data_IF_572355579896
#
_entry.id   IF_572355579896
#
_cell.length_a   1.000
_cell.length_b   1.000
_cell.length_c   1.000
_cell.angle_alpha   90.00
_cell.angle_beta   90.00
_cell.angle_gamma   90.00
#
_symmetry.space_group_name_H-M   'P 1'
#
loop_
_entity.id
_entity.type
_entity.pdbx_description
1 polymer ?
#
# COMPACT_ATOMS: atom_id res chain seq x y z
N UNK A 1 76.50 -40.28 -1.82
CA UNK A 1 76.24 -38.62 -1.19
C UNK A 1 75.83 -38.41 -2.25
N UNK A 2 74.87 -37.40 -2.19
CA UNK A 2 73.97 -36.63 -2.64
C UNK A 2 71.99 -37.06 -2.61
N UNK A 3 71.51 -36.78 -1.45
CA UNK A 3 70.30 -37.01 -1.07
C UNK A 3 69.79 -35.54 -0.45
N UNK A 4 70.76 -35.10 0.74
CA UNK A 4 70.23 -34.15 1.16
C UNK A 4 70.01 -32.99 1.32
N UNK A 5 70.99 -32.47 0.00
CA UNK A 5 70.67 -30.69 -0.36
C UNK A 5 69.55 -30.82 -1.44
N UNK A 6 68.64 -31.88 -1.88
CA UNK A 6 67.21 -31.77 -2.84
C UNK A 6 66.05 -31.48 -2.02
N UNK A 7 66.32 -32.30 -0.45
CA UNK A 7 65.12 -32.25 0.61
C UNK A 7 65.26 -31.08 1.16
N UNK A 8 66.74 -30.46 1.47
CA UNK A 8 66.81 -29.28 1.89
C UNK A 8 66.73 -27.90 0.81
N UNK A 9 66.39 -27.48 -0.25
CA UNK A 9 65.83 -26.98 -1.06
C UNK A 9 64.65 -27.13 -1.06
N UNK A 10 63.85 -28.05 -1.37
CA UNK A 10 62.20 -28.15 -1.39
C UNK A 10 61.94 -27.91 -0.11
N UNK A 11 62.58 -28.06 0.66
CA UNK A 11 61.78 -27.51 2.46
C UNK A 11 61.96 -26.31 2.07
N UNK A 12 62.96 -25.26 1.72
CA UNK A 12 62.71 -23.76 1.61
C UNK A 12 62.33 -22.86 0.46
N UNK A 13 61.88 -24.10 -0.41
CA UNK A 13 60.87 -23.34 -1.59
C UNK A 13 60.26 -23.78 -0.82
N UNK A 14 59.22 -24.49 -0.62
CA UNK A 14 57.99 -25.15 0.36
C UNK A 14 57.93 -23.65 1.45
N UNK A 15 58.64 -23.36 1.89
CA UNK A 15 58.63 -22.54 3.40
C UNK A 15 58.40 -21.15 2.65
N UNK A 16 59.30 -20.52 1.56
CA UNK A 16 59.01 -19.80 0.69
C UNK A 16 57.89 -19.45 0.12
N UNK A 17 57.02 -20.38 -0.38
CA UNK A 17 55.23 -20.71 -1.17
C UNK A 17 54.78 -20.11 0.57
N UNK A 18 54.97 -21.09 1.05
CA UNK A 18 54.00 -20.67 2.61
C UNK A 18 54.26 -19.30 3.09
N UNK A 19 54.93 -18.56 3.12
CA UNK A 19 54.79 -17.10 3.28
C UNK A 19 54.71 -16.44 2.43
N UNK A 20 54.75 -16.65 1.30
CA UNK A 20 53.70 -15.74 0.01
C UNK A 20 52.39 -15.94 0.02
N UNK A 21 52.07 -17.27 0.39
CA UNK A 21 50.09 -17.61 0.70
C UNK A 21 50.13 -16.99 2.38
N UNK A 22 50.83 -16.18 3.26
CA UNK A 22 50.28 -15.53 4.10
C UNK A 22 49.98 -14.34 3.68
N UNK A 23 50.57 -13.86 2.86
CA UNK A 23 50.44 -12.38 2.14
C UNK A 23 49.24 -12.22 1.31
N UNK A 24 48.94 -13.52 0.12
CA UNK A 24 47.53 -13.16 -0.01
C UNK A 24 46.33 -12.85 0.41
N UNK A 25 46.15 -13.14 2.22
CA UNK A 25 44.87 -13.01 2.92
C UNK A 25 45.26 -12.07 3.80
N UNK A 26 45.04 -10.69 4.24
CA UNK A 26 45.13 -10.24 4.72
C UNK A 26 43.70 -10.31 6.44
N UNK A 27 44.48 -10.55 7.18
CA UNK A 27 43.79 -11.05 8.25
C UNK A 27 43.07 -9.90 8.92
N UNK A 28 43.15 -8.52 9.12
CA UNK A 28 42.76 -7.48 9.55
C UNK A 28 41.80 -7.20 8.96
N UNK A 29 41.83 -6.91 7.09
CA UNK A 29 40.71 -6.69 5.98
C UNK A 29 39.53 -7.53 6.75
N UNK A 30 40.02 -9.46 6.52
CA UNK A 30 38.90 -9.97 6.88
C UNK A 30 37.73 -9.95 8.21
N UNK A 31 39.01 -9.75 8.87
CA UNK A 31 37.74 -8.95 10.34
C UNK A 31 37.23 -7.91 10.55
N UNK A 32 37.94 -7.11 9.18
CA UNK A 32 36.97 -5.91 8.98
C UNK A 32 35.42 -5.58 8.39
N UNK A 33 35.95 -6.64 7.49
CA UNK A 33 34.99 -7.60 6.66
C UNK A 33 33.58 -7.88 7.92
N UNK A 34 34.32 -8.73 8.06
CA UNK A 34 33.55 -9.97 9.23
C UNK A 34 32.43 -8.53 9.93
N UNK A 35 33.08 -7.48 10.89
CA UNK A 35 32.54 -6.37 11.17
C UNK A 35 31.53 -5.63 10.22
N UNK A 36 31.86 -5.08 9.19
CA UNK A 36 30.89 -4.69 8.65
C UNK A 36 29.66 -5.45 7.80
N UNK A 37 29.53 -6.63 8.12
CA UNK A 37 29.02 -7.50 7.76
C UNK A 37 27.73 -7.88 8.69
N UNK A 38 28.13 -7.77 10.00
CA UNK A 38 27.26 -7.72 11.54
C UNK A 38 26.87 -6.47 11.92
N UNK A 39 27.39 -5.41 11.47
CA UNK A 39 26.92 -4.06 11.04
C UNK A 39 25.45 -3.91 10.22
N UNK A 40 25.75 -4.66 9.11
CA UNK A 40 24.87 -4.59 7.79
C UNK A 40 23.55 -5.13 8.43
N UNK A 41 23.93 -6.80 8.76
CA UNK A 41 23.06 -7.62 9.61
C UNK A 41 22.11 -7.11 10.37
N UNK A 42 22.56 -6.19 11.73
CA UNK A 42 21.74 -5.29 13.13
C UNK A 42 21.28 -4.55 12.12
N UNK A 43 21.23 -3.46 10.96
CA UNK A 43 20.89 -2.48 10.40
C UNK A 43 19.07 -3.14 9.97
N UNK A 44 20.14 -4.68 8.29
CA UNK A 44 18.73 -4.95 8.32
C UNK A 44 17.38 -5.66 9.37
N UNK A 45 18.04 -5.94 10.41
CA UNK A 45 17.22 -6.34 11.30
C UNK A 45 16.40 -5.68 11.73
N UNK A 46 16.84 -4.20 12.59
CA UNK A 46 16.43 -2.87 12.39
C UNK A 46 15.18 -2.89 11.99
N UNK A 47 15.40 -2.34 10.43
CA UNK A 47 14.50 -2.70 9.61
C UNK A 47 12.84 -3.50 9.49
N UNK A 48 14.17 -4.50 9.88
CA UNK A 48 12.84 -5.65 9.34
C UNK A 48 11.79 -5.32 10.51
N UNK A 49 12.16 -5.09 12.00
CA UNK A 49 11.29 -5.16 13.21
C UNK A 49 10.20 -3.59 12.84
N UNK A 50 10.99 -2.61 12.61
CA UNK A 50 10.35 -1.09 12.25
C UNK A 50 9.09 -1.54 10.96
N UNK A 51 9.20 -2.34 9.73
CA UNK A 51 8.28 -2.50 8.89
C UNK A 51 7.32 -3.57 9.48
N UNK A 52 7.87 -4.58 10.47
CA UNK A 52 7.05 -5.45 10.57
C UNK A 52 5.47 -4.78 11.92
N UNK A 53 6.15 -4.14 12.85
CA UNK A 53 5.50 -3.34 13.36
C UNK A 53 4.33 -1.50 12.74
N UNK A 54 5.07 -1.18 11.14
CA UNK A 54 4.17 -0.72 10.73
C UNK A 54 3.14 -1.65 9.77
N UNK A 55 3.73 -3.27 9.25
CA UNK A 55 2.51 -3.64 8.59
C UNK A 55 1.42 -3.95 9.77
N UNK A 56 1.65 -4.43 11.08
CA UNK A 56 0.78 -4.88 11.81
C UNK A 56 -0.08 -3.11 12.37
N UNK A 57 0.77 -2.51 12.70
CA UNK A 57 -0.39 -0.92 12.80
C UNK A 57 -1.05 -0.54 11.84
N UNK A 58 -0.51 -0.81 10.84
CA UNK A 58 -1.40 -0.43 9.22
C UNK A 58 -3.19 -1.17 8.78
N UNK A 59 -2.48 -2.58 9.29
CA UNK A 59 -3.38 -3.50 9.04
C UNK A 59 -4.60 -3.22 10.33
N UNK A 60 -4.10 -3.00 11.49
CA UNK A 60 -5.25 -2.22 12.69
C UNK A 60 -5.94 -1.54 12.54
N UNK A 61 -5.34 -0.45 11.93
CA UNK A 61 -5.67 0.65 11.31
C UNK A 61 -7.30 0.94 10.03
N UNK A 62 -6.81 -0.32 8.92
CA UNK A 62 -7.74 -0.33 8.55
C UNK A 62 -8.62 -1.33 8.91
N UNK A 63 -8.28 -2.06 9.52
CA UNK A 63 -9.88 -3.24 10.25
C UNK A 63 -10.42 -2.21 10.89
N UNK A 64 -10.02 -1.13 12.02
CA UNK A 64 -11.22 -0.33 12.87
C UNK A 64 -11.80 0.69 11.46
N UNK A 65 -11.22 1.45 10.59
CA UNK A 65 -12.04 2.08 9.79
C UNK A 65 -12.98 1.52 8.65
N UNK A 66 -12.44 0.09 8.09
CA UNK A 66 -13.14 -0.09 7.24
C UNK A 66 -14.55 -0.84 7.15
N UNK A 67 -14.21 -1.31 8.68
CA UNK A 67 -16.00 -1.53 8.93
C UNK A 67 -17.37 -0.50 8.52
N UNK A 68 -16.56 0.45 9.34
CA UNK A 68 -17.55 1.57 9.31
C UNK A 68 -17.44 2.44 7.75
N UNK A 69 -16.83 2.42 6.87
CA UNK A 69 -16.54 2.85 5.67
C UNK A 69 -17.70 1.92 4.98
N UNK A 70 -17.64 0.65 5.24
CA UNK A 70 -18.56 -0.38 4.69
C UNK A 70 -20.21 -0.27 4.86
N UNK A 71 -20.34 0.17 6.38
CA UNK A 71 -21.65 0.19 6.77
C UNK A 71 -22.10 1.77 6.20
N UNK A 72 -21.42 2.58 6.62
CA UNK A 72 -21.59 4.01 6.00
C UNK A 72 -21.95 4.13 4.68
N UNK A 73 -21.37 3.37 3.67
CA UNK A 73 -21.35 3.33 2.26
C UNK A 73 -23.01 2.50 1.68
N UNK A 74 -23.26 2.05 2.65
CA UNK A 74 -24.38 0.91 2.78
C UNK A 74 -25.86 1.65 3.00
N UNK A 75 -25.41 2.82 3.85
CA UNK A 75 -26.53 3.62 4.11
C UNK A 75 -26.65 4.62 3.56
N UNK A 76 -25.85 5.11 3.03
CA UNK A 76 -26.19 6.03 1.84
C UNK A 76 -26.96 5.77 0.53
N UNK A 77 -26.49 4.50 0.41
CA UNK A 77 -27.31 3.88 -0.94
C UNK A 77 -28.88 3.64 -0.04
N UNK A 78 -28.95 3.24 0.58
CA UNK A 78 -30.38 2.79 1.10
C UNK A 78 -30.72 4.69 1.02
N UNK A 79 -30.50 5.62 1.01
CA UNK A 79 -30.90 6.80 1.90
C UNK A 79 -31.11 7.39 0.10
N UNK A 80 -30.78 6.90 -0.53
CA UNK A 80 -30.76 7.52 -2.03
C UNK A 80 -31.13 6.85 -2.88
N UNK A 81 -31.76 5.45 -2.35
CA UNK A 81 -32.83 4.76 -2.93
C UNK A 81 -34.00 5.52 -2.22
N UNK A 82 -34.48 5.53 -0.83
CA UNK A 82 -35.23 6.10 -0.20
C UNK A 82 -35.77 7.58 -0.90
N UNK A 83 -35.14 8.68 -1.00
CA UNK A 83 -34.74 9.29 -2.22
C UNK A 83 -35.38 9.79 -3.20
N UNK A 84 -34.73 8.73 -4.20
CA UNK A 84 -35.36 8.54 -5.40
C UNK A 84 -36.97 7.77 -5.21
N UNK A 85 -37.07 7.19 -4.69
CA UNK A 85 -38.92 6.43 -4.18
C UNK A 85 -39.75 7.77 -4.04
N UNK A 86 -39.17 8.60 -3.02
CA UNK A 86 -39.87 10.13 -2.44
C UNK A 86 -40.20 10.97 -4.16
N UNK A 87 -39.05 10.68 -4.66
CA UNK A 87 -39.25 12.19 -6.16
C UNK A 87 -40.11 11.38 -7.20
N UNK A 88 -40.12 10.16 -7.33
CA UNK A 88 -40.73 9.31 -8.37
C UNK A 88 -42.30 9.63 -7.76
N UNK A 89 -42.32 9.64 -6.18
CA UNK A 89 -44.08 9.24 -5.78
C UNK A 89 -44.56 11.08 -5.63
N UNK A 90 -44.05 11.82 -5.72
CA UNK A 90 -43.98 13.51 -5.49
C UNK A 90 -44.32 14.07 -6.76
N UNK A 91 -43.24 13.16 -7.96
CA UNK A 91 -43.82 13.53 -9.48
C UNK A 91 -44.95 13.03 -10.12
N UNK A 92 -45.65 11.41 -9.14
CA UNK A 92 -46.27 11.08 -9.67
C UNK A 92 -47.61 11.87 -9.35
N UNK A 93 -47.76 12.18 -8.20
CA UNK A 93 -48.80 12.53 -7.30
C UNK A 93 -48.91 14.06 -7.81
N UNK A 94 -48.05 15.01 -8.53
CA UNK A 94 -47.97 16.02 -9.20
C UNK A 94 -48.69 15.95 -10.90
N UNK A 95 -48.04 14.86 -11.18
CA UNK A 95 -48.79 14.63 -12.31
C UNK A 95 -50.21 14.14 -12.05
N UNK A 96 -50.84 13.58 -11.55
CA UNK A 96 -52.32 13.32 -11.00
C UNK A 96 -53.16 14.92 -11.02
N UNK A 97 -52.75 15.54 -10.41
CA UNK A 97 -53.49 16.73 -9.69
C UNK A 97 -53.10 17.98 -10.63
N UNK A 98 -52.61 17.75 -12.03
CA UNK A 98 -52.48 18.20 -12.95
C UNK A 98 -53.30 17.86 -13.83
N UNK A 99 -53.55 16.77 -14.01
CA UNK A 99 -54.35 16.35 -14.87
C UNK A 99 -56.04 16.19 -14.17
N UNK A 100 -56.35 16.53 -12.89
CA UNK A 100 -57.77 16.57 -12.23
C UNK A 100 -57.99 18.24 -12.42
N UNK A 101 -56.87 18.92 -12.03
CA UNK A 101 -57.16 20.36 -11.71
C UNK A 101 -55.46 21.49 -12.60
N UNK A 102 -56.21 21.22 -13.96
CA UNK A 102 -55.12 22.50 -14.48
C UNK A 102 -54.48 23.02 -13.83
N UNK A 103 -55.23 24.27 -13.64
CA UNK A 103 -55.08 25.16 -12.93
C UNK A 103 -54.42 25.08 -11.49
N UNK A 104 -54.00 24.19 -10.87
CA UNK A 104 -53.78 23.84 -9.77
C UNK A 104 -52.01 24.02 -9.26
N UNK A 105 -51.28 24.08 -10.25
CA UNK A 105 -50.21 25.14 -10.25
C UNK A 105 -50.18 25.86 -11.75
N UNK A 106 -50.40 26.91 -10.93
CA UNK A 106 -49.83 28.63 -11.96
C UNK A 106 -48.35 28.96 -12.13
N UNK A 107 -47.85 29.35 -13.00
CA UNK A 107 -46.71 29.55 -13.51
C UNK A 107 -45.74 30.04 -12.77
N UNK A 108 -46.95 31.27 -11.54
CA UNK A 108 -45.92 31.66 -10.72
C UNK A 108 -45.31 31.16 -9.69
N UNK A 109 -45.98 29.95 -9.21
CA UNK A 109 -45.30 28.69 -8.46
C UNK A 109 -44.42 27.96 -8.71
N UNK A 110 -44.78 27.90 -10.51
CA UNK A 110 -43.55 26.86 -11.45
C UNK A 110 -42.17 28.05 -11.48
N UNK A 111 -42.03 28.76 -10.63
CA UNK A 111 -40.50 29.43 -10.82
C UNK A 111 -39.49 28.20 -10.28
N UNK A 112 -39.39 27.15 -10.95
CA UNK A 112 -37.91 26.43 -11.13
C UNK A 112 -37.74 26.08 -9.82
N UNK A 113 -37.53 25.61 -9.19
CA UNK A 113 -37.18 24.34 -8.45
C UNK A 113 -36.17 23.46 -9.38
N UNK A 114 -35.54 23.82 -10.45
CA UNK A 114 -34.43 23.29 -11.49
C UNK A 114 -34.16 22.17 -10.25
N UNK A 115 -34.17 20.93 -10.78
CA UNK A 115 -33.54 19.94 -10.22
C UNK A 115 -32.09 19.83 -10.31
N UNK A 116 -31.29 20.11 -9.66
CA UNK A 116 -29.80 20.88 -10.07
C UNK A 116 -28.72 19.49 -9.26
N UNK A 117 -29.45 18.28 -8.84
CA UNK A 117 -28.77 17.28 -8.68
C UNK A 117 -27.96 16.62 -9.92
N UNK A 118 -26.57 16.40 -9.86
CA UNK A 118 -25.81 16.10 -10.68
C UNK A 118 -26.52 14.76 -11.41
N UNK A 119 -26.89 14.03 -12.15
CA UNK A 119 -26.82 12.60 -12.84
C UNK A 119 -25.90 11.57 -12.74
N UNK A 120 -25.98 10.98 -11.28
CA UNK A 120 -25.10 10.36 -11.14
C UNK A 120 -25.00 8.81 -12.03
N UNK A 121 -26.02 8.74 -12.46
CA UNK A 121 -25.96 7.70 -13.45
C UNK A 121 -25.44 7.80 -15.21
N UNK A 122 -25.18 9.37 -15.19
CA UNK A 122 -24.42 9.33 -16.35
C UNK A 122 -22.96 8.88 -16.43
N UNK A 123 -22.48 8.21 -17.52
CA UNK A 123 -21.30 7.78 -17.44
C UNK A 123 -20.05 8.49 -17.21
N UNK A 124 -18.90 8.36 -16.33
CA UNK A 124 -17.84 9.74 -15.94
C UNK A 124 -17.18 9.29 -17.25
N UNK A 125 -17.16 11.03 -17.87
CA UNK A 125 -16.36 11.31 -19.04
C UNK A 125 -15.07 10.88 -18.72
N UNK A 126 -14.53 10.48 -19.38
CA UNK A 126 -12.84 9.98 -19.65
C UNK A 126 -11.79 11.12 -19.04
#
# INVERSE_FOLDING_TARGET
>A
MEPTGEKESIAEASKEVSREFRTLINGDDLDNLKQLQHLILGRLQDSNAVLTHFNDYSENCFTEVSGDFYKNTRLLKSMKSDLDYIFLRLRTMKSKISAVYPDAFTDESAKQVEDRRPDLEAPMEP
#
